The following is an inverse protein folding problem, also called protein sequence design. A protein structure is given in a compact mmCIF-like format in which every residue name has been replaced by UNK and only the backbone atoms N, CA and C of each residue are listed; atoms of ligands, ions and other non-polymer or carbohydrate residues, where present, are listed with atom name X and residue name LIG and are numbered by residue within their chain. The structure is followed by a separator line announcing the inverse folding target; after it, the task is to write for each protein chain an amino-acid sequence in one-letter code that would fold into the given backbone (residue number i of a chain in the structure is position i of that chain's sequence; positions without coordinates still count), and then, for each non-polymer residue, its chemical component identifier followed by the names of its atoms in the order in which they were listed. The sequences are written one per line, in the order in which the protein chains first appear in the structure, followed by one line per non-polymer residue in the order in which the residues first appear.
data_IF_735969458562
#
_entry.id   IF_735969458562
#
_cell.length_a   1.000
_cell.length_b   1.000
_cell.length_c   1.000
_cell.angle_alpha   90.00
_cell.angle_beta   90.00
_cell.angle_gamma   90.00
#
_symmetry.space_group_name_H-M   'P 1'
#
loop_
_entity.id
_entity.type
_entity.pdbx_description
1 polymer ?
#
# COMPACT_ATOMS: atom_id res chain seq x y z
N UNK A 1 4.51 21.26 -4.14
CA UNK A 1 3.63 19.76 -3.57
C UNK A 1 2.97 19.36 -2.38
N UNK A 2 1.87 19.41 -2.29
CA UNK A 2 1.02 19.40 -0.86
C UNK A 2 0.93 18.12 -0.50
N UNK A 3 1.60 17.62 0.56
CA UNK A 3 1.04 16.32 0.89
C UNK A 3 -0.12 16.56 1.98
N UNK A 4 -1.04 15.60 2.00
CA UNK A 4 -2.04 15.18 2.20
C UNK A 4 -2.07 14.32 2.83
N UNK A 5 -1.85 14.17 4.53
CA UNK A 5 -1.78 12.93 5.82
C UNK A 5 -3.01 12.55 5.50
N UNK A 6 -2.87 11.19 5.18
CA UNK A 6 -4.26 9.80 5.44
C UNK A 6 -5.03 9.51 6.73
N UNK A 7 -5.93 9.49 7.27
CA UNK A 7 -5.85 8.94 8.40
C UNK A 7 -6.70 7.31 8.28
N UNK A 8 -5.67 6.70 8.24
CA UNK A 8 -5.93 5.43 8.01
C UNK A 8 -7.14 4.48 8.65
N UNK A 9 -7.49 4.99 9.67
CA UNK A 9 -8.20 3.96 10.86
C UNK A 9 -9.31 4.89 10.06
N UNK A 10 -9.92 5.58 9.06
CA UNK A 10 -11.34 5.68 8.59
C UNK A 10 -11.27 5.04 6.98
N UNK A 11 -10.06 4.81 6.71
CA UNK A 11 -10.35 3.88 5.54
C UNK A 11 -11.22 2.72 5.26
N UNK A 12 -11.38 1.95 6.87
CA UNK A 12 -11.74 0.87 6.61
C UNK A 12 -10.92 0.21 6.51
N UNK A 13 -10.89 -1.33 6.30
CA UNK A 13 -10.21 -2.54 6.07
C UNK A 13 -9.80 -2.43 4.76
N UNK A 14 -8.71 -2.09 4.85
CA UNK A 14 -7.16 -2.43 3.60
C UNK A 14 -6.77 -3.66 3.58
N UNK A 15 -7.20 -4.49 2.44
CA UNK A 15 -6.85 -5.42 2.03
C UNK A 15 -5.81 -5.38 0.42
N UNK A 16 -4.23 -6.36 0.65
CA UNK A 16 -3.51 -6.39 -0.29
C UNK A 16 -3.99 -6.97 -1.90
N UNK A 17 -4.07 -6.03 -2.77
CA UNK A 17 -4.59 -6.69 -4.21
C UNK A 17 -3.53 -7.18 -5.13
N UNK A 18 -2.40 -6.19 -4.54
CA UNK A 18 -1.52 -6.81 -5.74
C UNK A 18 -0.06 -6.83 -4.63
N UNK A 19 0.96 -7.90 -4.55
CA UNK A 19 1.82 -7.56 -3.81
C UNK A 19 3.13 -7.40 -3.70
N UNK A 20 4.11 -7.09 -3.32
CA UNK A 20 5.09 -5.54 -3.68
C UNK A 20 5.96 -6.13 -5.01
N UNK A 21 5.40 -4.96 -5.85
CA UNK A 21 6.34 -5.52 -6.80
C UNK A 21 7.86 -3.91 -7.03
N UNK A 22 8.81 -4.21 -7.86
CA UNK A 22 9.67 -3.12 -7.73
C UNK A 22 9.05 -1.67 -8.46
N UNK A 23 8.84 -0.68 -8.37
CA UNK A 23 8.58 0.27 -8.84
C UNK A 23 9.32 0.75 -10.13
N UNK A 24 8.68 0.24 -11.26
CA UNK A 24 9.78 1.56 -12.85
C UNK A 24 9.64 2.47 -12.70
N UNK A 25 10.35 3.40 -12.89
CA UNK A 25 10.58 4.67 -13.02
C UNK A 25 10.83 5.11 -14.30
N UNK A 26 11.64 4.38 -15.33
CA UNK A 26 11.30 4.18 -16.71
C UNK A 26 10.95 2.91 -17.50
N UNK A 27 10.24 2.77 -18.30
CA UNK A 27 9.86 1.71 -18.92
C UNK A 27 10.46 1.47 -20.10
N UNK A 28 11.19 2.37 -20.75
CA UNK A 28 12.30 1.79 -21.98
C UNK A 28 12.82 1.29 -21.42
N UNK A 29 13.94 1.46 -20.13
CA UNK A 29 15.17 1.19 -19.85
C UNK A 29 14.58 0.15 -18.43
N UNK A 30 13.46 0.20 -18.05
CA UNK A 30 13.24 -1.13 -17.14
C UNK A 30 13.78 -0.57 -15.75
N UNK A 31 14.35 0.51 -15.76
CA UNK A 31 15.00 1.55 -14.41
C UNK A 31 14.07 1.34 -13.46
N UNK A 32 14.81 0.90 -11.75
CA UNK A 32 14.24 0.61 -11.21
C UNK A 32 14.05 1.92 -10.22
N UNK A 33 12.88 2.29 -9.46
CA UNK A 33 12.80 3.36 -8.91
C UNK A 33 13.48 3.30 -7.53
N UNK A 34 14.06 4.53 -7.26
CA UNK A 34 15.11 4.73 -6.46
C UNK A 34 14.33 6.14 -5.50
N UNK A 35 14.69 5.95 -3.97
CA UNK A 35 13.99 7.14 -3.23
C UNK A 35 15.53 8.41 -3.26
N UNK A 36 15.50 9.09 -2.37
CA UNK A 36 16.88 9.87 -2.24
C UNK A 36 17.84 9.58 -1.65
N UNK A 37 17.66 8.10 -0.92
CA UNK A 37 18.68 7.11 0.08
C UNK A 37 19.43 6.41 -0.69
N UNK A 38 18.51 6.22 -1.62
CA UNK A 38 19.01 4.89 -2.83
C UNK A 38 18.38 3.67 -2.58
N UNK A 39 17.38 3.67 -1.77
CA UNK A 39 16.50 2.44 -1.46
C UNK A 39 16.09 2.25 -2.40
N UNK A 40 14.96 1.26 -2.91
CA UNK A 40 14.01 0.65 -4.34
C UNK A 40 12.88 1.19 -3.82
N UNK A 41 12.58 1.64 -4.51
CA UNK A 41 10.56 1.64 -4.22
C UNK A 41 9.81 0.70 -4.25
N UNK A 42 9.04 0.05 -3.94
CA UNK A 42 8.14 -0.85 -4.05
C UNK A 42 6.79 -0.26 -3.97
N UNK A 43 6.28 -0.60 -4.87
CA UNK A 43 4.27 -0.71 -5.48
C UNK A 43 3.92 -1.67 -4.68
N UNK A 44 2.73 -1.33 -3.87
CA UNK A 44 2.06 -2.22 -3.28
C UNK A 44 0.23 -1.84 -3.61
N UNK A 45 -0.47 -2.80 -4.20
CA UNK A 45 -1.98 -2.34 -4.54
C UNK A 45 -2.91 -2.86 -3.59
N UNK A 46 -3.40 -1.77 -3.10
CA UNK A 46 -4.56 -2.23 -1.79
C UNK A 46 -6.21 -1.47 -1.87
N UNK A 47 -6.95 -2.51 -2.07
CA UNK A 47 -8.19 -2.31 -1.79
C UNK A 47 -8.72 -1.40 -0.52
N UNK A 48 -9.24 -0.55 -1.01
CA UNK A 48 -9.54 0.57 -0.13
C UNK A 48 -11.39 0.83 0.06
N UNK A 49 -12.11 0.51 1.01
CA UNK A 49 -13.64 0.79 1.16
C UNK A 49 -13.88 1.70 2.73
N UNK A 50 -14.65 2.53 2.53
CA UNK A 50 -14.86 2.82 3.72
C UNK A 50 -16.74 2.97 3.44
N UNK A 51 -17.17 2.78 4.71
CA UNK A 51 -18.93 1.97 4.68
C UNK A 51 -19.55 2.95 4.27
N UNK A 52 -20.37 2.41 3.49
CA UNK A 52 -21.31 3.30 2.56
C UNK A 52 -20.79 3.65 1.16
N UNK A 53 -19.38 3.45 0.81
CA UNK A 53 -18.84 3.92 -0.06
C UNK A 53 -18.50 2.38 -1.17
N UNK A 54 -17.70 3.39 -2.82
CA UNK A 54 -17.70 2.24 -3.61
C UNK A 54 -16.22 1.72 -3.37
N UNK A 55 -15.71 0.57 -3.50
CA UNK A 55 -14.60 -0.11 -3.54
C UNK A 55 -13.64 0.70 -4.38
N UNK A 56 -12.25 1.17 -4.03
CA UNK A 56 -11.09 1.48 -4.74
C UNK A 56 -10.03 0.85 -4.64
N UNK A 57 -8.95 0.65 -5.84
CA UNK A 57 -8.03 0.03 -5.71
C UNK A 57 -6.53 1.27 -5.60
N UNK A 58 -6.10 1.27 -4.69
CA UNK A 58 -4.95 2.84 -4.66
C UNK A 58 -3.15 1.39 -4.52
N UNK A 59 -2.74 2.18 -5.57
CA UNK A 59 -1.03 1.54 -5.27
C UNK A 59 -0.60 2.85 -4.45
N UNK A 60 0.19 1.87 -3.66
CA UNK A 60 0.96 2.43 -2.84
C UNK A 60 2.41 2.31 -2.67
N UNK A 61 3.35 3.60 -3.03
CA UNK A 61 4.80 3.72 -2.79
C UNK A 61 5.65 3.46 -1.32
N UNK A 62 6.13 2.45 -1.44
CA UNK A 62 6.97 2.43 0.21
C UNK A 62 8.74 2.04 -0.13
N UNK A 63 9.61 2.82 0.61
CA UNK A 63 10.59 2.73 0.33
C UNK A 63 11.04 1.15 1.22
N UNK A 64 12.19 0.26 0.35
CA UNK A 64 12.29 -1.14 0.56
C UNK A 64 10.73 -2.20 0.58
N UNK A 65 11.59 -3.23 0.52
CA UNK A 65 10.38 -3.90 0.08
C UNK A 65 10.00 -4.78 1.18
N UNK A 66 8.18 -4.55 1.43
CA UNK A 66 7.68 -5.01 2.22
C UNK A 66 7.64 -6.68 2.16
N UNK A 67 7.87 -7.60 3.58
CA UNK A 67 8.17 -9.00 3.44
C UNK A 67 6.72 -9.39 4.32
N UNK A 68 6.24 -10.49 3.95
CA UNK A 68 5.29 -11.57 4.45
C UNK A 68 4.19 -10.70 3.80
N UNK A 69 3.44 -10.48 2.50
CA UNK A 69 2.38 -9.70 2.34
C UNK A 69 1.96 -10.31 0.93
N UNK A 70 1.03 -11.33 1.65
CA UNK A 70 0.37 -12.30 -0.09
C UNK A 70 -0.92 -11.20 0.05
N UNK A 71 -1.20 -11.60 -1.26
CA UNK A 71 -2.66 -11.33 -2.16
C UNK A 71 -4.62 -11.46 -1.13
N UNK A 72 -5.15 -10.41 -0.81
CA UNK A 72 -5.99 -11.09 -0.19
C UNK A 72 -5.50 -10.69 1.09
N UNK A 73 -4.62 -10.26 1.86
CA UNK A 73 -4.23 -10.00 3.42
C UNK A 73 -4.99 -9.00 3.85
N UNK A 74 -5.11 -8.68 5.01
CA UNK A 74 -5.51 -7.46 5.44
C UNK A 74 -3.86 -6.67 6.00
N UNK A 75 -3.66 -5.50 5.58
CA UNK A 75 -2.63 -5.13 5.76
C UNK A 75 -2.81 -3.73 6.68
N UNK A 76 -1.94 -3.07 7.56
CA UNK A 76 -1.42 -2.28 8.12
C UNK A 76 -0.54 -1.09 7.41
N UNK A 77 -0.94 -0.01 7.02
CA UNK A 77 -0.35 0.78 6.61
C UNK A 77 -0.19 1.74 7.08
N UNK A 78 1.25 2.52 7.83
CA UNK A 78 1.63 3.18 8.49
C UNK A 78 2.22 4.68 8.01
N UNK A 79 2.22 6.09 8.05
CA UNK A 79 2.30 7.20 7.38
C UNK A 79 2.09 7.17 5.98
N UNK A 80 0.22 7.18 5.68
CA UNK A 80 0.03 7.18 4.61
C UNK A 80 0.38 9.03 4.02
N UNK A 81 0.23 8.73 3.31
CA UNK A 81 0.38 10.07 2.56
C UNK A 81 0.26 10.63 1.14
N UNK A 82 -1.07 11.38 0.53
CA UNK A 82 -1.38 11.63 -0.71
C UNK A 82 -0.99 12.49 -0.62
N UNK A 83 -0.19 13.06 -2.65
CA UNK A 83 0.06 13.92 -3.21
C UNK A 83 -0.59 13.92 -4.14
N UNK A 84 -1.15 15.57 -4.77
CA UNK A 84 -1.48 15.63 -6.36
C UNK A 84 -0.30 16.04 -6.84
N UNK A 85 -0.54 15.56 -8.25
CA UNK A 85 0.34 15.88 -9.42
C UNK A 85 -0.01 16.55 -10.36
N UNK A 86 0.30 17.15 -10.96
CA UNK A 86 0.13 17.90 -12.99
C UNK A 86 1.56 17.65 -13.45
N UNK A 87 1.24 17.37 -14.53
CA UNK A 87 2.53 16.85 -15.99
C UNK A 87 1.91 17.34 -17.19
N UNK A 88 1.96 18.22 -17.83
CA UNK A 88 1.40 18.52 -18.96
C UNK A 88 -0.18 18.79 -18.39
N UNK A 89 -0.83 17.78 -19.59
CA UNK A 89 -1.69 17.15 -19.50
C UNK A 89 -2.10 16.20 -18.16
N UNK A 90 -1.41 15.39 -17.92
CA UNK A 90 -1.68 14.55 -16.84
C UNK A 90 -1.51 14.79 -15.76
N UNK A 91 -2.46 14.44 -14.80
CA UNK A 91 -3.14 15.01 -13.10
C UNK A 91 -3.11 13.46 -12.49
N UNK A 92 -2.90 13.94 -11.10
CA UNK A 92 -3.45 12.64 -10.71
C UNK A 92 -2.97 12.75 -8.78
N UNK A 93 -3.60 11.82 -8.18
CA UNK A 93 -3.07 11.77 -7.44
C UNK A 93 -2.36 10.01 -6.52
N UNK A 94 -1.18 10.47 -6.50
CA UNK A 94 -0.58 9.53 -5.87
C UNK A 94 -0.08 9.19 -4.13
N UNK A 95 0.18 7.95 -3.63
CA UNK A 95 -0.15 7.69 -2.46
C UNK A 95 1.33 6.85 -1.87
N UNK A 96 1.95 7.31 -1.17
CA UNK A 96 3.13 6.80 0.02
C UNK A 96 2.95 6.17 1.13
N UNK A 97 3.58 5.38 1.79
CA UNK A 97 3.43 5.62 2.87
C UNK A 97 5.06 4.92 3.57
N UNK A 98 5.06 5.19 5.06
CA UNK A 98 6.59 4.45 5.61
C UNK A 98 6.50 3.14 5.58
N UNK A 99 5.53 2.66 5.71
CA UNK A 99 6.03 1.36 5.96
C UNK A 99 4.53 0.67 5.51
N UNK A 100 4.08 -0.98 4.98
CA UNK A 100 3.03 -1.67 5.06
C UNK A 100 3.36 -3.19 5.57
N UNK A 101 3.15 -3.00 6.28
CA UNK A 101 2.83 -4.89 7.28
C UNK A 101 1.31 -5.30 7.19
N UNK A 102 1.51 -7.06 7.19
CA UNK A 102 0.61 -7.64 7.32
C UNK A 102 -0.03 -7.56 8.78
N UNK A 103 -1.55 -8.16 8.88
CA UNK A 103 -2.07 -8.10 10.15
C UNK A 103 -1.95 -9.58 10.13
N UNK A 104 -1.31 -10.09 11.20
CA UNK A 104 -1.46 -11.53 11.48
C UNK A 104 -2.97 -11.70 12.05
N UNK A 105 -3.92 -12.18 11.97
CA UNK A 105 -4.64 -13.09 12.18
C UNK A 105 -4.32 -13.50 13.86
N UNK A 106 -4.56 -13.22 15.20
CA UNK A 106 -4.09 -14.04 16.29
C UNK A 106 -4.98 -15.07 15.79
N UNK A 107 -3.85 -16.60 16.07
CA UNK A 107 -4.51 -18.05 15.91
C UNK A 107 -5.78 -18.10 16.65
N UNK A 108 -6.52 -18.67 15.90
CA UNK A 108 -7.77 -19.05 16.46
C UNK A 108 -7.42 -20.10 18.22
N UNK A 109 -7.96 -20.09 18.77
CA UNK A 109 -7.82 -21.23 19.91
C UNK A 109 -8.03 -22.19 19.74
N UNK A 110 -7.18 -23.01 19.34
CA UNK A 110 -7.25 -24.52 19.15
C UNK A 110 -8.61 -25.21 20.17
N UNK A 111 -9.79 -25.80 19.24
CA UNK A 111 -10.75 -25.83 20.19
C UNK A 111 -10.51 -27.76 20.07
N UNK A 112 -10.00 -27.70 21.37
CA UNK A 112 -9.41 -29.11 21.77
C UNK A 112 -10.40 -29.68 21.82
N UNK A 113 -10.71 -30.94 21.35
CA UNK A 113 -12.05 -31.73 21.27
C UNK A 113 -12.04 -32.42 23.06
N UNK A 114 -13.65 -31.43 23.27
CA UNK A 114 -13.99 -32.54 24.55
C UNK A 114 -14.25 -33.97 24.49
N UNK A 115 -13.70 -34.54 24.91
CA UNK A 115 -14.12 -36.37 24.98
C UNK A 115 -15.44 -36.66 25.37
#
# INVERSE_FOLDING_TARGET
MRSIPVDTARLGVLRCAITPEAKISNFETQEVKKDRDGNTVYSVAVTVRQDGRRISVIEIAVAGEPKGIEEGQILKVTGLTAFAWAMGDRHGISFRADAITPVHAAPAPNKTGGA
#
